data_IF_931055529852
#
_entry.id   IF_931055529852
#
_cell.length_a   1.000
_cell.length_b   1.000
_cell.length_c   1.000
_cell.angle_alpha   90.00
_cell.angle_beta   90.00
_cell.angle_gamma   90.00
#
_symmetry.space_group_name_H-M   'P 1'
#
loop_
_entity.id
_entity.type
_entity.pdbx_description
1 polymer ?
#
# COMPACT_ATOMS: atom_id res chain seq x y z
N UNK A 1 -35.34 -11.00 -1.42
CA UNK A 1 -35.53 -9.68 -1.55
C UNK A 1 -34.30 -9.93 -1.41
N UNK A 2 -33.61 -8.96 -3.04
CA UNK A 2 -32.17 -8.80 -3.41
C UNK A 2 -31.71 -7.74 -1.99
N UNK A 3 -30.49 -7.71 -1.12
CA UNK A 3 -30.06 -6.22 -0.60
C UNK A 3 -29.38 -5.52 -1.53
N UNK A 4 -29.81 -4.32 -1.79
CA UNK A 4 -28.80 -3.34 -2.73
C UNK A 4 -28.32 -2.70 -1.55
N UNK A 5 -26.58 -2.48 -2.69
CA UNK A 5 -25.70 -1.35 -2.20
C UNK A 5 -25.33 -0.62 -2.67
N UNK A 6 -25.22 1.20 -2.61
CA UNK A 6 -24.89 2.07 -2.76
C UNK A 6 -23.34 2.06 -2.91
N UNK A 7 -23.07 2.47 -3.94
CA UNK A 7 -21.06 2.82 -4.68
C UNK A 7 -21.00 4.31 -3.89
N UNK A 8 -21.53 5.07 -3.74
CA UNK A 8 -21.45 6.93 -3.33
C UNK A 8 -21.05 6.41 -2.36
N UNK A 9 -21.68 6.17 -0.97
CA UNK A 9 -21.67 5.40 0.57
C UNK A 9 -20.13 4.86 0.62
N UNK A 10 -19.89 3.57 -0.13
CA UNK A 10 -18.14 3.39 -0.31
C UNK A 10 -17.10 4.80 -0.54
N UNK A 11 -17.40 5.03 -1.66
CA UNK A 11 -16.62 6.75 -2.08
C UNK A 11 -16.32 7.42 -0.61
N UNK A 12 -17.47 7.86 -0.34
CA UNK A 12 -17.52 8.65 1.05
C UNK A 12 -16.72 7.69 2.42
N UNK A 13 -16.80 7.22 2.52
CA UNK A 13 -16.09 6.45 3.63
C UNK A 13 -14.59 5.58 3.57
N UNK A 14 -14.49 5.70 1.98
CA UNK A 14 -12.68 5.96 1.55
C UNK A 14 -12.06 7.14 2.34
N UNK A 15 -11.60 7.25 3.74
CA UNK A 15 -10.74 8.14 3.87
C UNK A 15 -9.00 7.80 3.46
N UNK A 16 -8.56 7.92 2.14
CA UNK A 16 -7.32 7.59 1.50
C UNK A 16 -6.25 9.09 2.06
N UNK A 17 -5.44 8.82 3.06
CA UNK A 17 -4.41 9.51 4.09
C UNK A 17 -2.65 9.22 3.38
N UNK A 18 -2.06 10.33 2.63
CA UNK A 18 -0.70 10.03 2.04
C UNK A 18 0.11 9.48 3.82
N UNK A 19 1.04 8.75 3.03
CA UNK A 19 2.11 8.22 3.80
C UNK A 19 3.18 9.03 3.82
N UNK A 20 3.86 9.80 4.71
CA UNK A 20 4.79 10.59 5.00
C UNK A 20 6.19 10.55 5.66
N UNK A 21 6.61 9.56 4.66
CA UNK A 21 7.88 9.34 5.26
C UNK A 21 9.25 10.55 5.08
N UNK A 22 9.58 10.99 6.50
CA UNK A 22 10.69 11.56 6.85
C UNK A 22 11.93 10.67 6.87
N UNK A 23 13.26 11.47 6.10
CA UNK A 23 14.06 11.02 5.57
C UNK A 23 15.09 12.31 6.14
N UNK A 24 15.71 12.70 6.81
CA UNK A 24 16.27 13.70 7.59
C UNK A 24 15.64 14.80 7.28
N UNK A 25 16.02 15.72 6.71
CA UNK A 25 15.23 17.08 6.08
C UNK A 25 13.99 16.74 5.54
N UNK A 26 14.17 16.39 4.50
CA UNK A 26 13.36 15.71 2.95
C UNK A 26 11.77 14.68 3.92
N UNK A 27 11.27 15.38 2.67
CA UNK A 27 9.52 14.66 3.19
C UNK A 27 9.65 13.74 1.72
N UNK A 28 9.00 12.53 1.76
CA UNK A 28 8.55 11.72 0.59
C UNK A 28 7.21 11.66 1.07
N UNK A 29 5.95 11.97 0.05
CA UNK A 29 4.80 11.77 0.25
C UNK A 29 4.29 10.18 -0.63
N UNK A 30 3.27 9.12 -0.21
CA UNK A 30 3.59 8.10 -1.04
C UNK A 30 1.62 8.77 -0.84
N UNK A 31 1.15 8.70 -1.73
CA UNK A 31 -0.47 8.66 -2.38
C UNK A 31 -0.82 7.59 -2.18
N UNK A 32 -2.20 7.11 -1.09
CA UNK A 32 -2.86 6.19 -1.53
C UNK A 32 -2.87 5.43 -2.72
N UNK A 33 -2.82 3.82 -2.88
CA UNK A 33 -2.88 3.66 -4.28
C UNK A 33 -4.21 3.49 -4.75
N UNK A 34 -5.01 3.52 -5.81
CA UNK A 34 -6.13 3.03 -6.72
C UNK A 34 -6.37 2.05 -6.62
N UNK A 35 -7.54 1.98 -6.79
CA UNK A 35 -8.04 0.07 -7.02
C UNK A 35 -7.53 -0.73 -7.99
N UNK A 36 -7.17 -0.18 -9.58
CA UNK A 36 -6.01 -1.11 -10.18
C UNK A 36 -4.72 -1.46 -9.55
N UNK A 37 -4.13 -0.46 -8.89
CA UNK A 37 -2.93 -0.95 -8.16
C UNK A 37 -3.07 -1.80 -7.15
N UNK A 38 -4.39 -1.72 -6.18
CA UNK A 38 -4.10 -2.89 -5.42
C UNK A 38 -4.52 -4.06 -5.93
N UNK A 39 -5.47 -4.12 -7.21
CA UNK A 39 -5.19 -5.71 -7.91
C UNK A 39 -3.63 -5.95 -8.14
N UNK A 40 -3.15 -5.31 -8.46
CA UNK A 40 -1.49 -5.43 -9.35
C UNK A 40 -1.05 -5.66 -8.21
N UNK A 41 -1.41 -5.31 -7.03
CA UNK A 41 -0.08 -5.74 -6.01
C UNK A 41 -0.92 -7.19 -5.32
N UNK A 42 -1.59 -7.66 -4.97
CA UNK A 42 -1.89 -8.93 -4.93
C UNK A 42 -1.38 -9.69 -5.77
N UNK A 43 -1.31 -9.93 -7.24
CA UNK A 43 -0.21 -10.54 -8.17
C UNK A 43 0.86 -9.87 -8.33
N UNK A 44 1.43 -9.45 -7.10
CA UNK A 44 2.91 -9.03 -7.37
C UNK A 44 3.55 -10.20 -6.27
N UNK A 45 4.61 -11.10 -7.31
CA UNK A 45 5.24 -11.95 -6.27
C UNK A 45 6.71 -11.49 -6.02
N UNK A 46 7.01 -10.49 -5.82
CA UNK A 46 8.69 -9.56 -5.67
C UNK A 46 8.50 -8.63 -4.97
N UNK A 47 9.10 -8.40 -3.20
CA UNK A 47 9.04 -7.41 -2.89
C UNK A 47 9.82 -6.40 -3.48
N UNK A 48 10.37 -5.92 -4.19
CA UNK A 48 10.62 -5.00 -5.72
C UNK A 48 9.89 -4.67 -6.15
N UNK A 49 8.60 -5.12 -6.41
CA UNK A 49 7.78 -4.78 -7.26
C UNK A 49 6.53 -4.48 -6.65
N UNK A 50 6.35 -5.08 -5.28
CA UNK A 50 5.42 -4.15 -4.58
C UNK A 50 5.99 -2.99 -4.29
N UNK A 51 7.13 -2.81 -3.93
CA UNK A 51 7.12 -1.29 -3.37
C UNK A 51 7.26 -0.23 -4.79
N UNK A 52 7.62 -0.70 -5.77
CA UNK A 52 7.37 -0.33 -7.15
C UNK A 52 5.79 0.33 -7.21
N UNK A 53 5.01 -0.63 -6.86
CA UNK A 53 3.57 -0.39 -6.94
C UNK A 53 3.24 0.58 -6.05
N UNK A 54 3.67 0.44 -4.43
CA UNK A 54 3.20 1.19 -3.63
C UNK A 54 3.27 2.31 -3.80
N UNK A 55 4.97 2.93 -4.11
CA UNK A 55 5.42 4.20 -3.42
C UNK A 55 4.81 4.66 -5.48
N UNK A 56 4.48 4.23 -5.93
CA UNK A 56 4.50 5.12 -7.34
C UNK A 56 5.78 5.73 -7.75
N UNK A 57 5.43 7.29 -8.12
CA UNK A 57 6.54 8.01 -8.28
C UNK A 57 7.41 8.23 -7.47
N UNK A 58 7.40 8.02 -6.02
CA UNK A 58 8.19 7.86 -5.28
C UNK A 58 9.38 6.30 -5.00
N UNK A 59 9.10 5.59 -6.05
CA UNK A 59 9.90 4.95 -5.64
C UNK A 59 11.18 4.90 -5.81
N UNK A 60 11.71 5.76 -7.06
CA UNK A 60 13.11 5.97 -6.95
C UNK A 60 13.85 6.59 -5.76
N UNK A 61 13.23 7.60 -5.10
CA UNK A 61 13.58 8.08 -4.05
C UNK A 61 13.59 7.47 -2.72
N UNK A 62 12.33 6.28 -2.73
CA UNK A 62 12.62 5.35 -1.31
C UNK A 62 13.58 4.53 -1.88
N UNK A 63 14.11 4.11 -2.86
CA UNK A 63 14.65 3.15 -3.74
C UNK A 63 16.38 3.61 -3.06
N UNK A 64 16.54 4.93 -3.53
CA UNK A 64 17.82 5.21 -3.56
C UNK A 64 17.86 5.40 -1.46
N UNK A 65 17.11 5.32 -0.49
CA UNK A 65 17.53 5.33 0.89
C UNK A 65 18.08 4.02 1.28
N UNK A 66 16.76 3.07 0.66
CA UNK A 66 16.66 1.73 1.49
C UNK A 66 17.63 1.15 1.04
N UNK A 67 18.23 0.50 -0.79
CA UNK A 67 18.89 -0.07 -1.50
C UNK A 67 19.90 -0.59 -1.21
N UNK A 68 20.88 0.02 -0.15
CA UNK A 68 22.16 0.13 0.35
C UNK A 68 22.02 -0.23 1.73
N UNK A 69 21.00 -0.49 2.77
CA UNK A 69 20.58 -0.49 4.14
C UNK A 69 19.82 -1.98 4.38
N UNK A 70 20.45 -2.31 5.86
CA UNK A 70 19.50 -3.44 6.03
C UNK A 70 18.83 -4.22 5.77
N UNK A 71 18.42 -5.40 5.10
CA UNK A 71 17.16 -5.70 4.69
C UNK A 71 15.73 -5.36 5.33
N UNK A 72 16.07 -5.51 6.91
CA UNK A 72 15.29 -5.46 8.15
C UNK A 72 14.42 -3.61 7.70
N UNK A 73 15.26 -2.73 6.79
CA UNK A 73 15.04 -1.30 7.05
C UNK A 73 13.64 -1.22 5.89
N UNK A 74 13.95 -2.36 4.75
CA UNK A 74 12.86 -2.21 3.92
C UNK A 74 11.75 -3.14 4.52
N UNK A 75 11.86 -4.32 4.75
CA UNK A 75 10.94 -4.98 5.29
C UNK A 75 10.39 -4.43 6.24
N UNK A 76 10.32 -3.68 7.05
CA UNK A 76 9.74 -2.54 7.94
C UNK A 76 8.88 -1.52 7.21
N UNK A 77 9.54 -0.62 6.52
CA UNK A 77 8.83 -0.18 5.58
C UNK A 77 7.98 -0.40 5.06
N UNK A 78 8.22 -1.54 4.36
CA UNK A 78 6.58 -1.85 3.24
C UNK A 78 5.92 -2.56 4.16
N UNK A 79 5.67 -3.07 5.31
CA UNK A 79 5.09 -3.43 6.41
C UNK A 79 4.00 -2.40 6.78
N UNK A 80 4.87 -1.10 6.76
CA UNK A 80 4.27 0.17 7.83
C UNK A 80 3.31 0.86 6.36
N UNK A 81 3.71 0.77 5.60
CA UNK A 81 3.05 1.56 4.74
C UNK A 81 2.05 0.57 3.90
N UNK A 82 2.09 -0.79 4.14
CA UNK A 82 0.83 -1.99 3.87
C UNK A 82 -0.24 -1.29 4.62
N UNK A 83 0.25 -1.64 6.04
CA UNK A 83 -0.68 -1.67 7.45
C UNK A 83 -1.47 0.22 7.20
N UNK A 84 -0.83 1.32 6.62
CA UNK A 84 -1.32 2.76 6.52
C UNK A 84 -2.30 2.79 5.29
N UNK A 85 -2.19 1.79 4.08
CA UNK A 85 -3.51 1.90 3.50
C UNK A 85 -4.30 0.50 3.01
N UNK A 86 -4.19 0.02 4.78
CA UNK A 86 -5.07 -1.03 4.89
C UNK A 86 -5.09 -2.50 4.21
N UNK A 87 -3.79 -2.98 3.45
CA UNK A 87 -3.14 -3.80 2.63
C UNK A 87 -2.72 -4.99 3.44
N UNK A 88 -2.58 -5.17 4.33
CA UNK A 88 -2.62 -6.06 5.31
C UNK A 88 -4.08 -6.97 5.83
N UNK A 89 -4.93 -6.75 5.50
CA UNK A 89 -6.28 -6.96 5.65
C UNK A 89 -6.81 -7.84 4.42
N UNK A 90 -6.71 -9.24 4.33
CA UNK A 90 -7.58 -10.10 3.40
C UNK A 90 -8.85 -9.55 3.36
N UNK A 91 -9.31 -9.80 1.98
CA UNK A 91 -10.90 -8.99 1.80
C UNK A 91 -11.59 -9.72 2.43
N UNK A 92 -12.62 -8.89 3.39
CA UNK A 92 -13.65 -9.62 4.18
C UNK A 92 -14.61 -10.94 3.68
N UNK A 93 -14.61 -11.45 3.93
CA UNK A 93 -14.95 -13.17 3.08
C UNK A 93 -13.59 -14.03 3.05
N UNK A 94 -12.29 -14.06 3.08
CA UNK A 94 -11.67 -14.47 2.87
C UNK A 94 -10.99 -15.75 4.21
N UNK A 95 -12.07 -16.01 4.30
CA UNK A 95 -12.01 -17.37 5.31
C UNK A 95 -11.35 -18.47 5.08
N UNK A 96 -9.63 -18.94 4.81
CA UNK A 96 -9.39 -20.05 4.73
C UNK A 96 -10.25 -21.18 4.69
N UNK A 97 -11.36 -21.72 3.60
CA UNK A 97 -11.53 -23.33 3.29
C UNK A 97 -10.31 -23.73 2.99
N UNK A 98 -9.46 -24.41 3.65
CA UNK A 98 -8.60 -25.54 3.69
C UNK A 98 -7.70 -25.67 4.65
#
# INVERSE_FOLDING_TARGET
MAREYDFDSYLAEARPTDFVLKAGDERIVIEPPDGETVVLLDEATTGRRVLELICGDQFGAVWELVRHRHSGVLNKLARDIAKHFGLDQPPPGGGRAS
#
